data_IF_176654274454
#
_entry.id   IF_176654274454
#
_cell.length_a   1.000
_cell.length_b   1.000
_cell.length_c   1.000
_cell.angle_alpha   90.00
_cell.angle_beta   90.00
_cell.angle_gamma   90.00
#
_symmetry.space_group_name_H-M   'P 1'
#
loop_
_entity.id
_entity.type
_entity.pdbx_description
1 polymer ?
#
# COMPACT_ATOMS: atom_id res chain seq x y z
N UNK A 1 6.99 -13.77 14.82
CA UNK A 1 8.55 -14.92 14.50
C UNK A 1 9.73 -13.33 14.14
N UNK A 2 10.53 -13.57 15.38
CA UNK A 2 12.03 -12.81 14.67
C UNK A 2 12.50 -13.75 14.52
N UNK A 3 12.55 -13.74 13.05
CA UNK A 3 13.58 -14.60 12.15
C UNK A 3 14.53 -13.70 12.66
N UNK A 4 16.02 -14.98 12.81
CA UNK A 4 16.85 -14.43 13.81
C UNK A 4 18.35 -14.59 12.64
N UNK A 5 17.97 -12.90 12.09
CA UNK A 5 18.38 -12.14 11.30
C UNK A 5 20.22 -12.45 11.57
N UNK A 6 20.53 -12.47 12.56
CA UNK A 6 21.58 -12.55 13.15
C UNK A 6 22.40 -14.12 12.74
N UNK A 7 21.75 -15.17 12.76
CA UNK A 7 22.02 -16.70 12.14
C UNK A 7 22.26 -16.93 10.60
N UNK A 8 21.02 -15.92 10.28
CA UNK A 8 20.89 -15.60 8.60
C UNK A 8 22.34 -15.03 8.02
N UNK A 9 22.89 -13.77 8.51
CA UNK A 9 24.38 -13.16 8.35
C UNK A 9 25.28 -13.89 8.72
N UNK A 10 25.03 -15.29 9.52
CA UNK A 10 26.08 -15.82 9.46
C UNK A 10 26.50 -17.26 8.90
N UNK A 11 25.37 -17.70 8.01
CA UNK A 11 25.58 -18.66 6.87
C UNK A 11 25.78 -17.74 5.73
N UNK A 12 25.01 -16.40 5.27
CA UNK A 12 25.88 -15.68 3.98
C UNK A 12 27.57 -15.60 4.16
N UNK A 13 28.23 -15.49 5.42
CA UNK A 13 29.44 -14.94 5.64
C UNK A 13 30.19 -16.34 5.11
N UNK A 14 28.95 -17.82 5.05
CA UNK A 14 30.02 -18.86 5.44
C UNK A 14 29.56 -19.61 3.63
N UNK A 15 29.17 -19.04 3.08
CA UNK A 15 28.85 -19.30 1.81
C UNK A 15 30.67 -18.93 0.79
N UNK A 16 30.59 -19.75 -0.04
CA UNK A 16 31.89 -18.94 -0.95
C UNK A 16 31.54 -18.28 -1.92
N UNK A 17 32.76 -17.58 -1.79
CA UNK A 17 33.08 -16.05 -2.38
C UNK A 17 31.82 -15.68 -3.43
N UNK A 18 31.98 -17.24 -4.65
CA UNK A 18 31.34 -16.94 -5.81
C UNK A 18 29.78 -16.38 -5.38
N UNK A 19 29.55 -17.33 -4.61
CA UNK A 19 28.07 -17.69 -4.30
C UNK A 19 27.53 -15.99 -3.20
N UNK A 20 28.48 -15.42 -2.65
CA UNK A 20 28.11 -14.42 -1.83
C UNK A 20 28.03 -12.79 -3.54
N UNK A 21 28.89 -13.07 -4.08
CA UNK A 21 28.63 -12.25 -5.42
C UNK A 21 27.50 -12.22 -5.98
N UNK A 22 26.61 -13.75 -6.20
CA UNK A 22 25.64 -13.93 -7.42
C UNK A 22 24.44 -13.36 -6.10
N UNK A 23 24.72 -13.22 -5.05
CA UNK A 23 23.72 -12.41 -4.30
C UNK A 23 23.42 -11.09 -4.10
N UNK A 24 24.98 -10.66 -4.13
CA UNK A 24 24.90 -8.93 -4.16
C UNK A 24 24.56 -9.05 -5.78
N UNK A 25 24.73 -9.31 -6.84
CA UNK A 25 23.88 -9.16 -8.03
C UNK A 25 22.65 -9.40 -8.08
N UNK A 26 21.87 -10.15 -7.43
CA UNK A 26 20.68 -10.69 -7.06
C UNK A 26 19.77 -9.20 -6.50
N UNK A 27 20.34 -8.73 -5.10
CA UNK A 27 19.82 -7.70 -4.24
C UNK A 27 20.20 -6.84 -6.11
N UNK A 28 21.16 -6.24 -6.47
CA UNK A 28 20.94 -5.26 -7.03
C UNK A 28 19.98 -5.28 -8.16
N UNK A 29 19.84 -6.12 -9.04
CA UNK A 29 18.85 -6.81 -9.67
C UNK A 29 17.33 -5.93 -9.28
N UNK A 30 17.13 -6.71 -7.84
CA UNK A 30 16.28 -6.00 -6.89
C UNK A 30 16.00 -4.62 -7.12
N UNK A 31 16.96 -4.61 -6.17
CA UNK A 31 16.89 -2.55 -6.49
C UNK A 31 16.43 -1.98 -7.59
N UNK A 32 17.40 -2.53 -8.75
CA UNK A 32 16.75 -1.57 -9.79
C UNK A 32 15.34 -1.76 -10.03
N UNK A 33 14.78 -3.12 -10.11
CA UNK A 33 13.44 -3.52 -10.69
C UNK A 33 12.50 -3.28 -9.53
N UNK A 34 12.74 -3.03 -8.11
CA UNK A 34 11.60 -2.95 -6.93
C UNK A 34 12.84 -1.31 -6.23
N UNK A 35 12.48 -0.20 -6.85
CA UNK A 35 13.15 0.65 -6.40
C UNK A 35 12.20 1.51 -4.70
N UNK A 36 13.07 1.33 -3.68
CA UNK A 36 12.09 0.97 -2.69
C UNK A 36 11.30 2.66 -2.98
N UNK A 37 10.78 2.54 -2.22
CA UNK A 37 9.94 4.33 -2.15
C UNK A 37 11.49 5.06 -1.10
N UNK A 38 11.75 6.32 -1.16
CA UNK A 38 12.76 6.94 -0.47
C UNK A 38 11.85 7.27 1.15
N UNK A 39 12.22 6.27 1.79
CA UNK A 39 11.63 6.28 3.33
C UNK A 39 12.71 7.95 3.54
N UNK A 40 12.54 9.07 2.65
CA UNK A 40 12.72 10.25 3.92
C UNK A 40 12.29 10.05 5.04
N UNK A 41 13.20 10.00 5.85
CA UNK A 41 13.55 11.04 7.21
C UNK A 41 14.10 12.06 7.14
N UNK A 42 13.46 12.46 6.00
CA UNK A 42 13.34 13.94 5.48
C UNK A 42 11.99 15.04 5.86
N UNK A 43 11.83 15.97 6.05
CA UNK A 43 10.67 16.55 5.99
C UNK A 43 10.74 17.19 4.39
N UNK A 44 10.44 16.75 3.27
CA UNK A 44 9.75 17.22 2.31
C UNK A 44 8.31 16.54 1.95
N UNK A 45 7.89 17.85 2.25
CA UNK A 45 6.29 17.70 2.48
C UNK A 45 5.58 17.72 0.87
N UNK A 46 5.73 16.15 0.11
CA UNK A 46 4.71 15.53 -0.51
C UNK A 46 3.12 15.66 -0.24
N UNK A 47 2.47 16.41 0.01
CA UNK A 47 0.99 15.91 0.51
C UNK A 47 0.55 14.39 -0.44
N UNK A 48 0.09 13.66 0.89
CA UNK A 48 -0.02 12.34 0.65
C UNK A 48 -1.37 12.44 -0.33
N UNK A 49 -1.81 11.75 -1.54
CA UNK A 49 -2.75 11.55 -2.33
C UNK A 49 -3.62 12.12 -1.65
N UNK A 50 -4.64 11.63 -0.67
CA UNK A 50 -5.28 11.58 0.00
C UNK A 50 -5.10 13.56 0.01
N UNK A 51 -3.97 14.23 1.02
CA UNK A 51 -4.19 15.41 1.13
C UNK A 51 -4.32 16.11 0.00
N UNK A 52 -3.81 16.17 -0.98
CA UNK A 52 -4.27 16.40 -2.53
C UNK A 52 -5.49 16.38 -2.87
N UNK A 53 -6.10 15.43 -1.92
CA UNK A 53 -7.58 15.22 -2.65
C UNK A 53 -8.26 15.97 -1.82
N UNK A 54 -8.11 16.31 -0.42
CA UNK A 54 -9.13 16.43 0.50
C UNK A 54 -8.85 18.28 0.00
N UNK A 55 -7.82 18.97 -0.06
CA UNK A 55 -7.51 20.27 -0.36
C UNK A 55 -8.40 20.65 -1.63
N UNK A 56 -8.18 19.42 -2.89
CA UNK A 56 -8.86 20.23 -3.81
C UNK A 56 -10.70 19.94 -4.23
N UNK A 57 -10.66 18.93 -3.15
CA UNK A 57 -12.52 18.67 -3.35
C UNK A 57 -13.24 18.83 -1.69
N UNK A 58 -12.32 19.45 -1.20
CA UNK A 58 -12.87 19.32 0.20
C UNK A 58 -12.90 18.21 1.10
N UNK A 59 -12.79 18.30 2.43
CA UNK A 59 -13.13 16.97 3.13
C UNK A 59 -14.49 16.20 2.84
N UNK A 60 -14.17 15.23 2.68
CA UNK A 60 -16.13 14.76 2.66
C UNK A 60 -16.65 14.22 3.68
N UNK A 61 -17.33 15.50 4.21
CA UNK A 61 -17.56 15.54 6.11
C UNK A 61 -18.98 15.27 5.57
N UNK A 62 -19.56 14.18 5.72
CA UNK A 62 -20.84 13.55 5.92
C UNK A 62 -21.23 13.93 6.94
N UNK A 63 -22.21 14.58 6.78
CA UNK A 63 -23.01 14.82 8.05
C UNK A 63 -23.94 13.66 8.95
N UNK A 64 -24.19 12.41 7.75
CA UNK A 64 -24.82 11.78 8.06
C UNK A 64 -23.93 10.53 8.78
N UNK A 65 -24.96 9.86 10.17
CA UNK A 65 -24.61 8.76 11.05
C UNK A 65 -24.08 7.71 9.51
N UNK A 66 -23.63 6.84 10.47
CA UNK A 66 -23.27 5.52 9.58
C UNK A 66 -24.48 4.93 9.27
N UNK A 67 -25.34 4.87 10.37
CA UNK A 67 -26.90 4.21 10.08
C UNK A 67 -27.57 4.83 9.33
N UNK A 68 -27.40 5.86 8.73
CA UNK A 68 -27.99 6.63 7.93
C UNK A 68 -27.77 6.19 6.31
N UNK A 69 -26.28 6.36 6.31
CA UNK A 69 -26.12 6.08 4.66
C UNK A 69 -26.16 4.15 4.84
N UNK A 70 -26.12 3.94 5.90
CA UNK A 70 -26.42 2.39 5.69
C UNK A 70 -27.93 1.77 5.06
N UNK A 71 -28.61 2.90 5.89
CA UNK A 71 -30.56 2.53 5.47
C UNK A 71 -30.31 3.34 4.05
N UNK A 72 -29.56 4.58 3.53
CA UNK A 72 -29.61 4.73 2.04
C UNK A 72 -29.46 4.03 1.44
N UNK A 73 -28.11 3.10 1.36
CA UNK A 73 -27.79 1.92 0.59
C UNK A 73 -28.86 1.18 -0.10
N UNK A 74 -29.35 0.39 1.19
CA UNK A 74 -30.62 -0.25 1.12
C UNK A 74 -31.55 -0.01 0.76
N UNK A 75 -32.24 1.46 1.23
CA UNK A 75 -33.16 1.79 -0.08
C UNK A 75 -33.26 2.27 -0.91
N UNK A 76 -32.17 2.06 -1.82
CA UNK A 76 -31.44 2.36 -3.14
C UNK A 76 -31.30 1.10 -3.61
N UNK A 77 -30.68 -0.01 -3.12
CA UNK A 77 -30.69 -1.06 -3.53
C UNK A 77 -31.67 -1.99 -3.45
N UNK A 78 -32.72 -1.72 -2.75
CA UNK A 78 -34.00 -2.93 -3.10
C UNK A 78 -34.75 -2.41 -4.17
N UNK A 79 -34.40 -1.46 -4.87
CA UNK A 79 -35.36 -0.75 -6.12
C UNK A 79 -35.29 -2.18 -7.12
N UNK A 80 -36.14 -3.36 -7.08
CA UNK A 80 -35.89 -4.40 -7.89
C UNK A 80 -36.36 -4.06 -9.12
N UNK A 81 -35.25 -3.89 -10.12
CA UNK A 81 -35.10 -3.59 -11.68
C UNK A 81 -35.73 -4.91 -12.52
N UNK A 82 -37.05 -4.86 -11.96
CA UNK A 82 -38.03 -5.36 -12.69
C UNK A 82 -39.01 -5.88 -14.25
N UNK A 83 -38.91 -4.02 -14.03
CA UNK A 83 -39.01 -3.07 -15.66
C UNK A 83 -38.61 -2.67 -15.93
N UNK A 84 -37.69 -3.11 -16.65
CA UNK A 84 -36.73 -2.82 -17.81
C UNK A 84 -37.27 -3.68 -19.23
N UNK A 85 -38.37 -3.23 -19.54
CA UNK A 85 -39.30 -3.26 -20.84
C UNK A 85 -38.31 -3.02 -22.01
N UNK A 86 -38.26 -3.85 -22.72
CA UNK A 86 -37.41 -3.83 -24.33
C UNK A 86 -38.11 -3.51 -25.00
#
# INVERSE_FOLDING_TARGET
>A
MDIKLAEISQEINSLPEEAQILLLDFIQILKKHYPQPKRENTITSQPHPLNTFIEKYGAWEDERTAEEIVKEIYDSRTISHSDISL
#
